data_IF_185090526493
#
_entry.id   IF_185090526493
#
_cell.length_a   1.000
_cell.length_b   1.000
_cell.length_c   1.000
_cell.angle_alpha   90.00
_cell.angle_beta   90.00
_cell.angle_gamma   90.00
#
_symmetry.space_group_name_H-M   'P 1'
#
loop_
_entity.id
_entity.type
_entity.pdbx_description
1 polymer ?
#
# COMPACT_ATOMS: atom_id res chain seq x y z
N UNK A 1 -10.12 -3.23 -14.75
CA UNK A 1 -10.87 -3.96 -13.51
C UNK A 1 -10.43 -2.59 -12.18
N UNK A 2 -11.16 -2.49 -11.41
CA UNK A 2 -11.12 -1.30 -10.31
C UNK A 2 -10.45 -1.96 -8.95
N UNK A 3 -9.87 -1.45 -7.98
CA UNK A 3 -9.89 -1.85 -6.84
C UNK A 3 -11.04 -1.75 -5.81
N UNK A 4 -11.24 -2.29 -5.58
CA UNK A 4 -12.56 -2.45 -4.40
C UNK A 4 -12.38 -1.45 -3.39
N UNK A 5 -12.75 0.00 -3.13
CA UNK A 5 -12.89 0.82 -2.37
C UNK A 5 -12.78 0.59 -0.71
N UNK A 6 -11.96 0.85 0.12
CA UNK A 6 -12.54 0.99 1.91
C UNK A 6 -13.73 0.61 2.10
N UNK A 7 -13.64 -0.32 2.96
CA UNK A 7 -15.54 -0.24 3.26
C UNK A 7 -14.95 -0.16 4.93
N UNK A 8 -16.29 0.46 5.68
CA UNK A 8 -16.17 0.11 7.45
C UNK A 8 -15.47 1.28 7.83
N UNK A 9 -15.04 2.51 7.08
CA UNK A 9 -14.33 3.75 7.83
C UNK A 9 -15.36 4.03 8.98
N UNK A 10 -16.49 4.24 8.98
CA UNK A 10 -16.98 4.50 10.16
C UNK A 10 -17.44 3.62 11.52
N UNK A 11 -16.68 2.16 10.89
CA UNK A 11 -16.82 0.83 11.65
C UNK A 11 -15.73 1.20 12.96
N UNK A 12 -16.48 1.05 14.54
CA UNK A 12 -15.95 1.33 15.88
C UNK A 12 -14.79 0.46 15.95
N UNK A 13 -14.78 -0.82 15.48
CA UNK A 13 -14.10 -1.85 15.42
C UNK A 13 -12.88 -1.69 14.00
N UNK A 14 -12.96 -0.94 13.21
CA UNK A 14 -12.04 -1.20 12.17
C UNK A 14 -11.26 0.29 12.46
N UNK A 15 -11.79 0.92 13.47
CA UNK A 15 -10.96 2.59 13.78
C UNK A 15 -10.06 2.13 14.99
N UNK A 16 -10.81 1.21 15.83
CA UNK A 16 -9.81 0.14 16.93
C UNK A 16 -8.79 -0.36 16.49
N UNK A 17 -8.87 -1.17 15.33
CA UNK A 17 -7.98 -2.10 14.50
C UNK A 17 -6.75 -1.23 14.14
N UNK A 18 -7.17 -0.04 13.07
CA UNK A 18 -6.59 1.23 12.76
C UNK A 18 -5.12 1.65 13.75
N UNK A 19 -6.11 2.00 14.94
CA UNK A 19 -5.27 1.92 15.89
C UNK A 19 -4.05 1.10 16.79
N UNK A 20 -4.58 -0.28 16.33
CA UNK A 20 -3.58 -0.52 16.98
C UNK A 20 -2.78 -1.31 16.20
N UNK A 21 -3.02 -1.16 14.77
CA UNK A 21 -2.09 -1.24 13.35
C UNK A 21 -0.68 -0.92 13.87
N UNK A 22 -1.13 0.88 13.75
CA UNK A 22 -0.35 2.03 14.11
C UNK A 22 0.54 2.06 15.72
N UNK A 23 0.01 1.60 16.59
CA UNK A 23 1.12 1.12 17.85
C UNK A 23 1.46 -0.34 17.94
N UNK A 24 1.14 -0.94 16.92
CA UNK A 24 2.10 -2.46 16.65
C UNK A 24 3.10 -2.04 15.89
N UNK A 25 3.12 -0.62 15.25
CA UNK A 25 4.26 0.03 14.16
C UNK A 25 4.46 -0.59 12.66
N UNK A 26 3.13 -1.06 12.27
CA UNK A 26 2.64 -2.26 10.78
C UNK A 26 2.81 -1.13 9.84
N UNK A 27 2.32 0.24 10.12
CA UNK A 27 2.58 1.43 9.62
C UNK A 27 4.32 1.99 9.53
N UNK A 28 4.78 1.25 9.45
CA UNK A 28 6.16 1.72 9.23
C UNK A 28 6.39 1.17 7.60
N UNK A 29 6.28 0.01 7.45
CA UNK A 29 5.66 -0.97 6.33
C UNK A 29 4.88 -0.52 5.92
N UNK A 30 3.63 -0.55 6.18
CA UNK A 30 2.22 -0.84 5.29
C UNK A 30 1.91 0.61 5.42
N UNK A 31 2.87 1.60 5.08
CA UNK A 31 2.17 2.62 4.47
C UNK A 31 0.90 3.25 4.17
N UNK A 32 -0.11 3.59 4.95
CA UNK A 32 -1.54 3.29 4.61
C UNK A 32 -1.89 4.90 3.54
N UNK A 33 -1.48 5.65 3.79
CA UNK A 33 -1.45 6.92 2.49
C UNK A 33 -0.25 7.52 2.17
N UNK A 34 0.01 7.70 0.96
CA UNK A 34 1.07 8.26 0.23
C UNK A 34 0.55 9.89 -0.09
N UNK A 35 1.60 10.63 -1.03
CA UNK A 35 1.21 11.71 -2.09
C UNK A 35 2.59 11.15 -2.83
N UNK A 36 1.55 11.27 -4.27
CA UNK A 36 2.96 11.29 -5.36
C UNK A 36 3.37 12.84 -5.55
N UNK A 37 4.68 12.48 -6.01
CA UNK A 37 5.45 13.95 -6.39
C UNK A 37 5.39 15.04 -7.38
N UNK A 38 5.15 15.79 -7.86
CA UNK A 38 5.52 16.94 -8.83
C UNK A 38 6.12 16.14 -9.97
N UNK A 39 5.21 16.00 -10.70
CA UNK A 39 5.39 15.30 -12.26
C UNK A 39 4.91 16.48 -13.37
N UNK A 40 5.54 16.00 -14.40
CA UNK A 40 5.10 16.59 -15.39
C UNK A 40 3.63 16.55 -15.76
N UNK A 41 2.50 15.24 -15.83
CA UNK A 41 1.80 14.34 -16.17
C UNK A 41 0.84 14.79 -14.70
N UNK A 42 -0.08 16.39 -15.18
CA UNK A 42 -0.88 16.48 -14.52
C UNK A 42 -1.43 15.35 -13.48
N UNK A 43 -2.06 14.17 -14.10
CA UNK A 43 -2.91 13.43 -13.42
C UNK A 43 -2.66 12.28 -12.35
N UNK A 44 -1.15 12.56 -12.53
CA UNK A 44 -0.03 11.89 -11.46
C UNK A 44 0.60 12.80 -10.54
N UNK A 45 0.34 14.08 -10.38
CA UNK A 45 0.91 15.36 -9.53
C UNK A 45 0.03 15.33 -8.28
N UNK A 46 1.02 15.60 -7.69
CA UNK A 46 0.56 15.69 -5.79
C UNK A 46 -1.10 14.71 -5.44
N UNK A 47 -1.11 14.10 -6.13
CA UNK A 47 -2.63 12.89 -5.90
C UNK A 47 -1.96 12.51 -4.22
N UNK A 48 -3.02 12.47 -3.66
CA UNK A 48 -3.44 12.39 -2.31
C UNK A 48 -3.60 10.46 -2.54
N UNK A 49 -2.79 9.21 -2.94
CA UNK A 49 -2.53 8.00 -2.96
C UNK A 49 -2.66 7.09 -1.58
N UNK A 50 -3.57 5.85 -2.00
CA UNK A 50 -3.27 4.84 -0.83
C UNK A 50 -2.29 4.23 -1.89
N UNK A 51 -0.78 3.14 -1.61
CA UNK A 51 -0.40 2.35 -2.13
C UNK A 51 -0.85 0.92 -1.90
N UNK A 52 -1.83 0.23 -3.10
CA UNK A 52 -2.37 -0.87 -3.03
C UNK A 52 -2.07 -2.10 -3.95
N UNK A 53 -1.02 -2.10 -4.61
CA UNK A 53 -0.17 -3.33 -6.03
C UNK A 53 0.27 -4.29 -4.79
N UNK A 54 -0.08 -5.55 -5.99
CA UNK A 54 0.71 -6.55 -5.28
C UNK A 54 1.11 -6.76 -5.61
N UNK A 55 2.41 -6.45 -5.43
CA UNK A 55 3.92 -6.52 -5.88
C UNK A 55 4.27 -8.56 -5.95
N UNK A 56 3.77 -8.80 -6.02
CA UNK A 56 3.89 -10.61 -5.67
C UNK A 56 4.60 -11.67 -6.48
N UNK A 57 5.23 -12.35 -6.33
CA UNK A 57 6.61 -13.07 -7.10
C UNK A 57 6.31 -13.07 -8.64
N UNK A 58 5.23 -13.17 -8.95
CA UNK A 58 5.12 -13.15 -10.73
C UNK A 58 5.94 -11.83 -11.14
N UNK A 59 5.81 -10.80 -10.16
CA UNK A 59 6.52 -9.66 -10.96
C UNK A 59 8.01 -9.10 -10.57
N UNK A 60 8.64 -10.57 -10.05
CA UNK A 60 10.55 -10.87 -9.75
C UNK A 60 10.64 -10.49 -11.56
N UNK A 61 11.56 -9.59 -11.78
CA UNK A 61 12.35 -9.30 -12.96
C UNK A 61 13.66 -10.17 -13.51
N UNK A 62 14.06 -10.26 -12.32
CA UNK A 62 15.13 -10.81 -11.12
C UNK A 62 16.44 -9.25 -11.64
N UNK A 63 15.87 -8.45 -11.49
CA UNK A 63 17.00 -7.33 -11.65
C UNK A 63 17.38 -7.01 -9.91
N UNK A 64 18.65 -7.02 -9.90
CA UNK A 64 19.32 -6.09 -8.51
C UNK A 64 18.74 -4.75 -8.84
N UNK A 65 18.46 -4.03 -8.15
CA UNK A 65 18.19 -2.27 -7.84
C UNK A 65 19.23 -2.14 -6.51
N UNK A 66 20.51 -1.79 -7.37
CA UNK A 66 21.51 -1.17 -6.80
C UNK A 66 22.13 -2.55 -5.48
N UNK A 67 21.23 -2.46 -3.86
CA UNK A 67 21.53 -3.41 -2.68
C UNK A 67 20.55 -4.19 -2.91
N UNK A 68 19.51 -4.26 -3.39
CA UNK A 68 17.75 -4.73 -3.64
C UNK A 68 18.23 -6.25 -4.40
N UNK A 69 17.85 -7.01 -3.94
CA UNK A 69 18.01 -8.37 -4.83
C UNK A 69 15.73 -7.84 -5.03
N UNK A 70 15.61 -9.17 -6.40
CA UNK A 70 14.81 -9.12 -6.68
C UNK A 70 13.48 -9.72 -5.93
N UNK A 71 13.94 -9.82 -4.61
CA UNK A 71 12.81 -10.37 -3.79
C UNK A 71 12.12 -9.33 -2.49
N UNK A 72 13.20 -7.55 -2.74
CA UNK A 72 12.61 -7.02 -1.34
C UNK A 72 11.91 -6.20 -2.00
N UNK A 73 10.62 -6.50 -2.15
CA UNK A 73 9.47 -5.78 -2.31
C UNK A 73 9.16 -5.16 -1.22
N UNK A 74 8.55 -3.42 -2.01
CA UNK A 74 7.36 -2.79 -0.87
C UNK A 74 6.82 -3.60 -0.16
N UNK A 75 6.36 -3.49 1.20
CA UNK A 75 5.66 -4.73 1.30
C UNK A 75 4.05 -4.69 1.37
N UNK A 76 3.54 -5.86 1.11
CA UNK A 76 2.26 -6.44 0.37
C UNK A 76 1.10 -5.64 1.18
N UNK A 77 0.41 -5.37 0.57
CA UNK A 77 -0.67 -4.63 0.37
C UNK A 77 -1.85 -5.48 0.89
N UNK A 78 -2.25 -5.13 2.06
CA UNK A 78 -3.16 -5.94 2.88
C UNK A 78 -4.45 -5.15 2.37
N UNK A 79 -5.17 -5.49 1.23
CA UNK A 79 -6.09 -4.60 0.59
C UNK A 79 -7.12 -5.92 -0.01
N UNK A 80 -8.52 -5.84 0.07
CA UNK A 80 -9.19 -7.01 0.17
C UNK A 80 -8.88 -8.18 1.16
N UNK A 81 -8.27 -7.81 1.63
CA UNK A 81 -7.58 -8.94 3.05
C UNK A 81 -9.08 -9.62 3.92
N UNK A 82 -9.96 -8.83 3.67
CA UNK A 82 -11.49 -9.55 4.16
C UNK A 82 -12.58 -9.42 3.39
N UNK A 83 -12.19 -9.37 1.91
CA UNK A 83 -12.95 -9.88 0.87
C UNK A 83 -13.07 -11.65 0.43
N UNK A 84 -12.41 -12.60 1.28
CA UNK A 84 -12.11 -13.92 0.84
C UNK A 84 -12.85 -14.83 2.35
#
# INVERSE_FOLDING_TARGET
MGVPAPRGLDDDSAMRGAALFERMECTKCHIPKMLSGSFSVAEVTNQAFYSYSDMGHGLVDNRADFLAEGKEWRAKPLWGIGLT
#
